data_IF_797323728325
#
_entry.id   IF_797323728325
#
_cell.length_a   1.000
_cell.length_b   1.000
_cell.length_c   1.000
_cell.angle_alpha   90.00
_cell.angle_beta   90.00
_cell.angle_gamma   90.00
#
_symmetry.space_group_name_H-M   'P 1'
#
loop_
_entity.id
_entity.type
_entity.pdbx_description
1 polymer ?
#
# COMPACT_ATOMS: atom_id res chain seq x y z
N UNK A 1 -20.20 20.05 -16.43
CA UNK A 1 -18.85 19.97 -17.13
C UNK A 1 -19.00 20.58 -18.49
N UNK A 2 -18.31 21.49 -19.47
CA UNK A 2 -17.79 21.72 -21.06
C UNK A 2 -17.12 20.24 -21.32
N UNK A 3 -17.67 19.57 -21.83
CA UNK A 3 -16.95 18.28 -22.91
C UNK A 3 -15.85 19.29 -23.71
N UNK A 4 -14.80 19.23 -23.44
CA UNK A 4 -13.74 19.80 -24.00
C UNK A 4 -12.87 19.08 -24.76
N UNK A 5 -13.30 17.57 -25.58
CA UNK A 5 -12.44 17.13 -26.69
C UNK A 5 -11.36 16.03 -25.48
N UNK A 6 -10.66 16.81 -24.82
CA UNK A 6 -9.89 15.84 -24.43
C UNK A 6 -9.91 14.67 -23.19
N UNK A 7 -8.77 14.01 -23.66
CA UNK A 7 -8.35 12.46 -22.97
C UNK A 7 -8.56 12.89 -21.43
N UNK A 8 -9.54 11.67 -21.04
CA UNK A 8 -9.51 11.68 -19.08
C UNK A 8 -8.26 11.55 -18.90
N UNK A 9 -8.21 12.44 -17.50
CA UNK A 9 -6.91 12.15 -17.02
C UNK A 9 -7.12 10.79 -16.15
N UNK A 10 -5.77 10.25 -15.71
CA UNK A 10 -6.16 8.86 -14.89
C UNK A 10 -5.76 9.78 -13.48
N UNK A 11 -6.30 9.35 -12.82
CA UNK A 11 -5.99 9.51 -10.89
C UNK A 11 -5.63 8.10 -9.82
N UNK A 12 -4.43 8.08 -9.71
CA UNK A 12 -3.84 7.04 -8.93
C UNK A 12 -3.89 7.44 -7.39
N UNK A 13 -2.99 6.69 -6.88
CA UNK A 13 -3.00 6.40 -5.50
C UNK A 13 -1.87 5.08 -4.75
N UNK A 14 -1.03 5.32 -4.38
CA UNK A 14 0.11 4.72 -3.15
C UNK A 14 -0.40 4.46 -2.35
N UNK A 15 -0.74 3.12 -1.86
CA UNK A 15 -1.70 3.05 -0.59
C UNK A 15 -0.58 1.53 -0.33
N UNK A 16 -0.36 2.11 1.32
CA UNK A 16 0.38 1.33 2.65
C UNK A 16 -0.65 -0.46 2.19
N UNK A 17 0.66 -1.25 2.12
CA UNK A 17 0.16 -2.29 2.70
C UNK A 17 0.53 -3.56 3.85
N UNK A 18 0.67 -2.19 4.67
CA UNK A 18 0.42 -3.07 6.32
C UNK A 18 -1.02 -2.90 6.42
N UNK A 19 -1.71 -3.97 7.15
CA UNK A 19 -3.36 -4.30 7.62
C UNK A 19 -3.21 -3.14 8.65
N UNK A 20 -2.68 -2.88 9.79
CA UNK A 20 -2.96 -1.83 10.63
C UNK A 20 -2.79 -0.86 10.22
N UNK A 21 -2.18 -0.07 9.25
CA UNK A 21 -2.11 1.29 8.65
C UNK A 21 -3.34 1.40 7.77
N UNK A 22 -3.51 0.20 7.03
CA UNK A 22 -5.32 0.67 5.92
C UNK A 22 -6.13 0.57 7.28
N UNK A 23 -6.45 -0.06 7.72
CA UNK A 23 -7.57 -0.12 8.97
C UNK A 23 -7.83 1.10 9.16
N UNK A 24 -6.80 2.42 10.24
CA UNK A 24 -6.68 3.11 10.63
C UNK A 24 -6.70 4.29 9.25
N UNK A 25 -6.18 4.14 8.42
CA UNK A 25 -6.06 5.32 7.80
C UNK A 25 -6.73 6.06 6.41
N UNK A 26 -7.56 4.48 5.84
CA UNK A 26 -8.16 4.48 4.94
C UNK A 26 -9.70 3.85 4.74
N UNK A 27 -10.38 5.10 4.68
CA UNK A 27 -11.44 4.23 4.22
C UNK A 27 -12.00 3.56 2.97
N UNK A 28 -11.20 2.35 2.65
CA UNK A 28 -11.02 1.87 1.35
C UNK A 28 -12.30 1.60 0.33
N UNK A 29 -13.33 1.55 1.43
CA UNK A 29 -14.65 1.50 0.74
C UNK A 29 -15.22 2.59 -0.06
N UNK A 30 -14.79 3.60 0.34
CA UNK A 30 -15.08 4.93 0.18
C UNK A 30 -14.12 5.74 -0.88
N UNK A 31 -13.13 5.44 -1.18
CA UNK A 31 -11.98 5.99 -1.59
C UNK A 31 -11.51 5.08 -2.91
N UNK A 32 -11.87 3.75 -3.02
CA UNK A 32 -11.06 2.78 -4.47
C UNK A 32 -11.80 3.42 -5.44
N UNK A 33 -13.52 3.35 -5.51
CA UNK A 33 -14.36 3.99 -6.53
C UNK A 33 -13.93 5.27 -7.27
N UNK A 34 -13.08 5.68 -6.65
CA UNK A 34 -12.09 7.33 -6.71
C UNK A 34 -11.00 7.58 -8.01
N UNK A 35 -9.92 6.15 -7.84
CA UNK A 35 -9.19 6.04 -8.34
C UNK A 35 -9.42 4.90 -9.56
N UNK A 36 -8.72 5.19 -10.86
CA UNK A 36 -8.29 4.40 -11.96
C UNK A 36 -8.09 3.30 -11.69
N UNK A 37 -6.72 2.72 -10.81
CA UNK A 37 -6.07 2.08 -10.07
C UNK A 37 -5.10 2.53 -8.95
N UNK A 38 -4.84 1.34 -7.95
CA UNK A 38 -4.26 1.82 -6.65
C UNK A 38 -3.12 0.48 -7.18
N UNK A 39 -1.52 1.28 -6.65
CA UNK A 39 -0.63 0.76 -6.50
C UNK A 39 -0.32 0.62 -4.88
N UNK A 40 -0.25 -0.86 -4.43
CA UNK A 40 -0.15 -1.21 -3.02
C UNK A 40 1.34 -1.47 -2.88
N UNK A 41 1.99 -0.42 -2.09
CA UNK A 41 3.31 -0.37 -1.57
C UNK A 41 3.62 -1.58 -0.83
N UNK A 42 3.52 -2.86 -1.56
CA UNK A 42 4.30 -4.12 -0.83
C UNK A 42 5.86 -4.46 -0.69
N UNK A 43 6.13 -3.18 0.12
CA UNK A 43 8.00 -3.27 0.52
C UNK A 43 7.77 -2.37 1.49
N UNK A 44 9.15 -2.29 2.52
CA UNK A 44 9.50 -1.95 3.45
C UNK A 44 8.51 -2.23 4.90
N UNK A 45 8.48 -3.37 4.51
CA UNK A 45 8.19 -4.75 5.35
C UNK A 45 8.71 -4.82 6.43
N UNK A 46 10.51 -4.51 6.51
CA UNK A 46 11.67 -5.02 6.97
C UNK A 46 12.40 -3.92 6.96
N UNK A 47 13.15 -3.09 7.89
CA UNK A 47 14.29 -2.32 7.72
C UNK A 47 15.20 -2.16 9.08
N UNK A 48 16.08 -0.97 8.64
CA UNK A 48 17.27 -1.03 9.50
C UNK A 48 16.31 -0.28 11.04
N UNK A 49 15.14 -0.20 11.26
CA UNK A 49 14.48 0.10 12.28
C UNK A 49 14.36 -0.95 13.50
N UNK A 50 14.55 -2.08 13.05
CA UNK A 50 14.17 -3.41 13.73
C UNK A 50 15.61 -3.72 14.04
N UNK A 51 15.51 -4.43 15.25
CA UNK A 51 16.54 -5.19 15.92
C UNK A 51 17.18 -6.72 15.30
N UNK A 52 16.11 -6.88 14.24
CA UNK A 52 16.80 -8.41 13.21
C UNK A 52 16.40 -8.12 12.33
N UNK A 53 17.16 -8.56 10.91
CA UNK A 53 17.35 -8.26 9.31
C UNK A 53 15.93 -9.23 9.03
N UNK A 54 15.45 -8.70 8.63
CA UNK A 54 14.21 -9.51 7.52
C UNK A 54 14.33 -9.26 6.03
N UNK A 55 13.56 -9.65 5.12
CA UNK A 55 13.61 -9.51 3.55
C UNK A 55 12.90 -7.96 3.40
N UNK A 56 13.15 -7.07 2.33
CA UNK A 56 12.03 -5.55 2.71
C UNK A 56 10.89 -6.10 1.71
N UNK A 57 10.58 -7.28 0.73
CA UNK A 57 9.55 -7.65 0.54
C UNK A 57 9.48 -8.92 -0.11
N UNK A 58 8.84 -9.75 1.00
CA UNK A 58 8.92 -11.25 0.91
C UNK A 58 7.36 -11.76 0.35
N UNK A 59 7.46 -12.41 -0.57
CA UNK A 59 5.97 -13.02 -1.21
C UNK A 59 5.37 -13.93 -0.16
N UNK A 60 6.16 -14.04 0.78
CA UNK A 60 5.62 -15.39 1.63
C UNK A 60 6.39 -15.22 2.75
N UNK A 61 5.81 -15.24 4.42
CA UNK A 61 6.22 -14.87 5.44
C UNK A 61 7.24 -15.98 5.61
N UNK A 62 8.72 -15.45 6.75
CA UNK A 62 9.92 -16.32 6.37
C UNK A 62 9.55 -17.62 8.27
N UNK A 63 9.46 -18.59 7.82
CA UNK A 63 9.34 -19.32 9.23
C UNK A 63 10.47 -18.70 10.25
N UNK A 64 11.54 -17.81 10.00
CA UNK A 64 12.42 -17.49 11.13
C UNK A 64 11.97 -15.60 11.48
N UNK A 65 10.65 -15.37 10.83
CA UNK A 65 10.45 -13.87 10.88
C UNK A 65 9.62 -14.16 11.91
N UNK A 66 10.30 -13.17 12.65
CA UNK A 66 9.45 -12.87 14.34
C UNK A 66 8.28 -12.03 14.65
N UNK A 67 7.85 -11.67 13.23
CA UNK A 67 7.32 -10.24 13.18
C UNK A 67 7.63 -8.92 13.78
N UNK A 68 7.14 -7.78 12.76
CA UNK A 68 7.50 -6.64 12.91
C UNK A 68 6.47 -6.42 14.15
N UNK A 69 7.01 -5.63 15.08
CA UNK A 69 5.99 -5.17 15.60
C UNK A 69 5.11 -3.76 15.13
N UNK A 70 4.39 -3.48 13.62
CA UNK A 70 3.80 -2.46 13.30
C UNK A 70 2.53 -3.12 12.99
#
# INVERSE_FOLDING_TARGET
>A
AKDNKKTKLLLSVNAAAIPATIERAYEVNKIALHFDFINVMTYDYHGHWEPVTGHNSPLYRSSADSGSKL
#
